data_IF_917621905559
#
_entry.id   IF_917621905559
#
_cell.length_a   1.000
_cell.length_b   1.000
_cell.length_c   1.000
_cell.angle_alpha   90.00
_cell.angle_beta   90.00
_cell.angle_gamma   90.00
#
_symmetry.space_group_name_H-M   'P 1'
#
loop_
_entity.id
_entity.type
_entity.pdbx_description
1 polymer ?
#
# COMPACT_ATOMS: atom_id res chain seq x y z
N UNK A 1 -9.37 -5.24 -30.52
CA UNK A 1 -10.11 -6.16 -29.65
C UNK A 1 -10.43 -4.89 -28.28
N UNK A 2 -12.02 -5.24 -28.19
CA UNK A 2 -12.81 -4.50 -27.08
C UNK A 2 -11.95 -4.65 -26.19
N UNK A 3 -11.46 -3.26 -25.87
CA UNK A 3 -11.17 -3.21 -24.09
C UNK A 3 -12.40 -3.66 -22.95
N UNK A 4 -12.38 -5.28 -22.35
CA UNK A 4 -13.33 -5.72 -21.46
C UNK A 4 -13.06 -4.15 -20.27
N UNK A 5 -14.54 -3.64 -20.36
CA UNK A 5 -15.09 -2.81 -19.23
C UNK A 5 -14.87 -3.74 -17.90
N UNK A 6 -13.79 -3.07 -16.95
CA UNK A 6 -13.61 -3.81 -15.48
C UNK A 6 -14.55 -4.29 -14.86
N UNK A 7 -14.59 -5.61 -14.44
CA UNK A 7 -15.71 -5.86 -14.07
C UNK A 7 -15.50 -5.26 -12.83
N UNK A 8 -17.03 -4.53 -11.88
CA UNK A 8 -16.76 -3.79 -11.01
C UNK A 8 -17.50 -4.80 -9.89
N UNK A 9 -16.34 -5.41 -9.04
CA UNK A 9 -16.66 -6.78 -8.19
C UNK A 9 -16.67 -5.64 -6.59
N UNK A 10 -17.95 -5.91 -5.73
CA UNK A 10 -17.51 -5.56 -4.50
C UNK A 10 -16.68 -6.50 -3.77
N UNK A 11 -16.18 -6.11 -2.12
CA UNK A 11 -15.82 -6.62 -1.56
C UNK A 11 -16.15 -8.02 -0.77
N UNK A 12 -17.90 -7.69 -1.00
CA UNK A 12 -18.83 -8.99 -0.91
C UNK A 12 -19.02 -9.84 -1.93
N UNK A 13 -18.69 -9.62 -2.99
CA UNK A 13 -18.87 -10.24 -4.41
C UNK A 13 -17.96 -12.50 -3.92
N UNK A 14 -19.12 -13.09 -3.67
CA UNK A 14 -18.34 -14.33 -3.64
C UNK A 14 -17.45 -15.00 -4.93
N UNK A 15 -16.26 -15.68 -3.73
CA UNK A 15 -15.08 -16.04 -4.81
C UNK A 15 -15.62 -16.66 -5.87
N UNK A 16 -16.99 -17.55 -5.69
CA UNK A 16 -16.98 -18.63 -7.02
C UNK A 16 -17.66 -17.65 -8.18
N UNK A 17 -18.60 -16.36 -8.07
CA UNK A 17 -18.84 -15.48 -8.78
C UNK A 17 -17.27 -14.93 -10.30
N UNK A 18 -17.27 -14.16 -9.33
CA UNK A 18 -15.64 -13.10 -9.81
C UNK A 18 -14.96 -14.73 -10.84
N UNK A 19 -14.74 -16.01 -10.09
CA UNK A 19 -13.96 -17.24 -11.21
C UNK A 19 -14.63 -17.66 -11.92
N UNK A 20 -15.89 -17.28 -11.72
CA UNK A 20 -16.90 -17.67 -12.90
C UNK A 20 -16.78 -16.48 -13.89
N UNK A 21 -16.75 -15.30 -13.74
CA UNK A 21 -16.54 -14.21 -14.48
C UNK A 21 -15.12 -14.88 -15.43
N UNK A 22 -14.12 -14.86 -14.58
CA UNK A 22 -12.81 -15.04 -15.91
C UNK A 22 -13.08 -16.41 -16.25
N UNK A 23 -13.44 -16.95 -16.66
CA UNK A 23 -13.60 -18.43 -16.86
C UNK A 23 -14.19 -18.11 -18.50
N UNK A 24 -15.85 -17.08 -18.32
CA UNK A 24 -16.48 -16.55 -19.22
C UNK A 24 -15.69 -15.63 -20.05
N UNK A 25 -15.17 -14.81 -19.44
CA UNK A 25 -13.93 -13.77 -20.65
C UNK A 25 -12.85 -14.19 -21.11
N UNK A 26 -12.18 -15.40 -20.50
CA UNK A 26 -11.12 -16.25 -21.01
C UNK A 26 -11.58 -17.61 -21.61
N UNK A 27 -12.56 -17.34 -23.06
CA UNK A 27 -12.78 -19.32 -23.33
C UNK A 27 -11.32 -19.61 -23.90
N UNK A 28 -10.58 -19.56 -23.78
CA UNK A 28 -9.13 -20.78 -24.13
C UNK A 28 -8.94 -20.73 -22.98
N UNK A 29 -9.68 -20.87 -21.48
CA UNK A 29 -8.88 -21.50 -20.36
C UNK A 29 -9.55 -23.14 -20.60
N UNK A 30 -8.43 -23.64 -20.06
CA UNK A 30 -8.56 -25.50 -19.97
C UNK A 30 -8.42 -25.81 -18.52
N UNK A 31 -8.58 -26.80 -18.16
CA UNK A 31 -8.84 -27.37 -16.55
C UNK A 31 -7.80 -26.68 -16.19
N UNK A 32 -6.35 -26.84 -16.54
CA UNK A 32 -5.04 -26.68 -16.15
C UNK A 32 -5.05 -24.92 -15.22
N UNK A 33 -5.66 -24.42 -16.44
CA UNK A 33 -5.64 -23.03 -16.08
C UNK A 33 -6.64 -22.25 -15.26
N UNK A 34 -7.92 -22.94 -15.09
CA UNK A 34 -9.01 -23.08 -13.81
C UNK A 34 -8.37 -23.41 -12.31
N UNK A 35 -7.64 -24.22 -12.51
CA UNK A 35 -7.06 -24.99 -11.51
C UNK A 35 -5.63 -23.80 -10.74
N UNK A 36 -5.20 -23.43 -11.71
CA UNK A 36 -4.16 -22.21 -11.69
C UNK A 36 -5.14 -20.72 -10.89
N UNK A 37 -6.18 -20.47 -11.62
CA UNK A 37 -7.11 -19.21 -11.30
C UNK A 37 -7.23 -19.09 -10.10
N UNK A 38 -8.18 -20.76 -9.38
CA UNK A 38 -8.62 -20.89 -8.73
C UNK A 38 -7.21 -20.94 -6.93
N UNK A 39 -6.18 -21.74 -7.75
CA UNK A 39 -5.04 -21.86 -6.17
C UNK A 39 -4.67 -20.66 -6.16
N UNK A 40 -3.89 -19.21 -6.94
CA UNK A 40 -4.02 -17.99 -6.91
C UNK A 40 -5.09 -17.15 -5.93
N UNK A 41 -6.58 -17.34 -6.48
CA UNK A 41 -7.48 -16.82 -5.57
C UNK A 41 -7.58 -17.14 -4.33
N UNK A 42 -6.91 -18.25 -3.48
CA UNK A 42 -7.01 -18.91 -2.41
C UNK A 42 -5.64 -18.65 -2.00
N UNK A 43 -4.50 -18.80 -2.33
CA UNK A 43 -3.08 -18.61 -1.96
C UNK A 43 -2.40 -17.62 -2.16
N UNK A 44 -2.98 -16.72 -3.02
CA UNK A 44 -2.10 -15.48 -3.67
C UNK A 44 -0.51 -16.11 -4.43
N UNK A 45 0.43 -15.24 -3.73
CA UNK A 45 1.64 -15.46 -4.63
C UNK A 45 2.76 -16.71 -3.70
N UNK A 46 2.15 -16.80 -2.71
CA UNK A 46 3.41 -17.36 -1.49
C UNK A 46 3.72 -18.43 -1.86
N UNK A 47 3.55 -19.28 -2.83
CA UNK A 47 4.13 -19.90 -3.17
C UNK A 47 6.19 -19.79 -4.41
N UNK A 48 5.65 -18.26 -4.88
CA UNK A 48 6.30 -17.86 -6.14
C UNK A 48 7.54 -17.44 -5.34
N UNK A 49 7.66 -16.91 -4.10
CA UNK A 49 7.92 -15.95 -3.36
C UNK A 49 9.68 -16.74 -2.98
N UNK A 50 10.67 -16.40 -3.86
CA UNK A 50 12.46 -16.79 -2.61
C UNK A 50 12.81 -15.13 -2.92
N UNK A 51 14.27 -15.20 -3.35
CA UNK A 51 14.64 -13.87 -2.85
C UNK A 51 13.80 -12.84 -3.97
N UNK A 52 13.76 -11.61 -3.52
CA UNK A 52 13.50 -10.52 -3.87
C UNK A 52 14.05 -9.75 -5.06
N UNK A 53 15.40 -10.17 -5.20
CA UNK A 53 16.38 -9.77 -6.42
C UNK A 53 15.86 -10.90 -7.61
N UNK A 54 15.88 -11.96 -7.57
CA UNK A 54 15.57 -12.86 -8.05
C UNK A 54 14.16 -12.89 -9.13
N UNK A 55 13.23 -12.68 -8.01
CA UNK A 55 11.46 -12.24 -8.76
C UNK A 55 11.76 -10.88 -9.29
N UNK A 56 12.40 -9.95 -9.19
CA UNK A 56 12.41 -8.77 -9.68
C UNK A 56 13.39 -8.99 -11.02
N UNK A 57 14.29 -9.88 -10.88
CA UNK A 57 15.15 -10.38 -12.48
C UNK A 57 14.17 -11.01 -13.23
N UNK A 58 13.19 -11.77 -12.68
CA UNK A 58 12.51 -12.82 -13.37
C UNK A 58 11.25 -11.53 -14.24
N UNK A 59 10.92 -10.67 -13.23
CA UNK A 59 10.03 -9.76 -13.97
C UNK A 59 10.41 -8.77 -15.48
N UNK A 60 11.52 -8.28 -15.08
CA UNK A 60 12.49 -7.76 -15.65
C UNK A 60 12.94 -8.72 -17.47
N UNK A 61 13.24 -9.47 -17.10
CA UNK A 61 13.60 -10.80 -18.15
C UNK A 61 11.99 -10.79 -19.00
N UNK A 62 11.02 -11.40 -17.96
CA UNK A 62 9.52 -11.61 -18.77
C UNK A 62 9.25 -9.94 -19.29
N UNK A 63 9.48 -8.64 -18.73
CA UNK A 63 9.30 -7.16 -19.72
C UNK A 63 9.77 -7.21 -20.66
N UNK A 64 11.04 -7.87 -20.85
CA UNK A 64 11.84 -7.38 -22.15
C UNK A 64 11.44 -7.46 -23.40
N UNK A 65 10.42 -8.76 -23.25
CA UNK A 65 9.71 -9.44 -24.11
C UNK A 65 7.90 -8.50 -24.46
N UNK A 66 8.12 -8.05 -23.75
CA UNK A 66 6.34 -7.24 -23.61
C UNK A 66 6.70 -5.39 -24.35
N UNK A 67 5.50 -5.36 -24.61
CA UNK A 67 5.53 -4.08 -24.79
C UNK A 67 4.28 -3.19 -23.85
N UNK A 68 4.77 -1.51 -23.35
CA UNK A 68 3.64 -1.61 -22.41
C UNK A 68 2.61 -0.69 -22.72
N UNK A 69 1.08 -0.84 -22.38
CA UNK A 69 0.33 -0.63 -22.93
C UNK A 69 -0.57 0.29 -21.47
N UNK A 70 -0.94 1.01 -21.77
CA UNK A 70 -1.16 2.42 -20.91
C UNK A 70 -2.97 2.10 -21.56
N UNK A 71 -3.47 1.77 -22.53
CA UNK A 71 -5.34 1.25 -22.12
C UNK A 71 -5.73 -0.53 -21.38
N UNK A 72 -4.55 -0.59 -20.73
CA UNK A 72 -4.85 -1.64 -19.94
C UNK A 72 -5.51 -1.20 -18.40
N UNK A 73 -6.20 -2.05 -17.49
CA UNK A 73 -6.68 -1.87 -16.76
C UNK A 73 -5.03 -2.25 -15.67
N UNK A 74 -4.69 -1.49 -14.37
CA UNK A 74 -3.55 -1.79 -14.11
C UNK A 74 -3.89 -2.79 -13.14
N UNK A 75 -5.29 -3.50 -12.72
CA UNK A 75 -5.36 -4.54 -11.98
C UNK A 75 -6.72 -5.26 -12.03
N UNK A 76 -6.62 -6.37 -11.85
CA UNK A 76 -7.62 -7.36 -12.63
C UNK A 76 -8.24 -8.30 -11.04
N UNK A 77 -9.88 -8.05 -10.88
CA UNK A 77 -9.56 -8.76 -9.27
C UNK A 77 -9.90 -10.65 -10.07
N UNK A 78 -9.20 -10.92 -8.64
CA UNK A 78 -8.85 -12.75 -8.69
C UNK A 78 -9.75 -12.57 -7.34
N UNK A 79 -10.38 -12.27 -6.45
CA UNK A 79 -10.64 -13.03 -5.42
C UNK A 79 -10.98 -11.95 -4.44
N UNK A 80 -11.62 -11.88 -3.46
CA UNK A 80 -11.56 -11.23 -2.14
C UNK A 80 -10.61 -10.40 -1.68
N UNK A 81 -9.39 -11.02 -1.65
CA UNK A 81 -8.20 -10.87 -0.95
C UNK A 81 -6.88 -10.74 -1.65
N UNK A 82 -7.29 -11.04 -3.17
CA UNK A 82 -6.04 -11.08 -3.87
C UNK A 82 -6.62 -10.11 -5.40
N UNK A 83 -5.43 -9.49 -6.19
CA UNK A 83 -5.84 -9.04 -7.55
C UNK A 83 -4.49 -9.63 -8.38
N UNK A 84 -4.90 -9.49 -9.90
CA UNK A 84 -3.58 -9.53 -10.68
C UNK A 84 -3.51 -8.22 -11.15
N UNK A 85 -1.99 -7.73 -10.78
CA UNK A 85 -1.28 -6.58 -11.23
C UNK A 85 -1.22 -6.67 -12.66
N UNK A 86 -1.17 -6.38 -13.79
CA UNK A 86 -0.80 -6.09 -14.95
C UNK A 86 0.47 -5.38 -15.14
N UNK A 87 1.34 -6.58 -15.63
CA UNK A 87 2.65 -5.98 -15.48
C UNK A 87 3.20 -5.12 -16.77
N UNK A 88 2.52 -4.73 -18.20
CA UNK A 88 2.13 -3.94 -18.81
C UNK A 88 2.06 -3.17 -18.69
N UNK A 89 0.99 -2.97 -18.07
CA UNK A 89 0.55 -1.65 -17.42
C UNK A 89 1.13 -1.13 -16.79
N UNK A 90 2.00 -1.90 -15.60
CA UNK A 90 3.22 -1.48 -14.43
C UNK A 90 3.98 -0.73 -15.24
N UNK A 91 4.33 -1.23 -16.26
CA UNK A 91 5.57 -0.90 -17.03
C UNK A 91 5.26 0.55 -17.64
N UNK A 92 4.18 0.95 -17.99
CA UNK A 92 3.84 1.93 -18.97
C UNK A 92 3.84 2.65 -17.89
N UNK A 93 3.48 2.66 -16.25
CA UNK A 93 3.81 3.45 -14.97
C UNK A 93 5.59 3.62 -14.43
N UNK A 94 5.92 3.46 -15.56
CA UNK A 94 7.71 3.26 -14.98
C UNK A 94 7.72 2.52 -13.63
N UNK A 95 6.61 1.79 -13.08
CA UNK A 95 6.93 1.01 -11.48
C UNK A 95 7.52 -0.25 -11.66
N UNK A 96 9.03 0.45 -11.06
CA UNK A 96 10.19 -0.26 -10.96
C UNK A 96 10.11 -2.12 -10.37
N UNK A 97 10.54 -3.10 -11.69
CA UNK A 97 10.25 -4.38 -11.50
C UNK A 97 10.69 -4.78 -10.11
N UNK A 98 11.91 -4.18 -8.81
CA UNK A 98 11.70 -4.92 -7.41
C UNK A 98 10.96 -4.11 -6.58
N UNK A 99 10.07 -3.26 -7.02
CA UNK A 99 8.92 -3.02 -6.31
C UNK A 99 7.81 -3.45 -6.55
N UNK A 100 7.47 -4.45 -7.72
CA UNK A 100 6.34 -5.46 -7.97
C UNK A 100 7.07 -6.76 -6.85
N UNK A 101 7.70 -6.66 -6.86
CA UNK A 101 8.83 -7.78 -5.84
C UNK A 101 8.25 -7.89 -4.72
N UNK A 102 8.77 -6.21 -4.26
CA UNK A 102 8.85 -6.29 -2.76
C UNK A 102 6.75 -6.27 -2.66
N UNK A 103 5.84 -5.84 -3.16
CA UNK A 103 5.22 -5.62 -3.44
C UNK A 103 3.86 -7.17 -2.88
N UNK A 104 4.86 -8.34 -3.50
CA UNK A 104 4.15 -9.44 -3.77
C UNK A 104 4.29 -10.00 -2.74
N UNK A 105 5.87 -9.86 -1.94
CA UNK A 105 6.12 -9.98 -0.49
C UNK A 105 5.61 -9.69 0.81
N UNK A 106 4.81 -8.56 0.14
CA UNK A 106 3.71 -7.90 1.50
C UNK A 106 2.37 -8.56 1.37
N UNK A 107 2.08 -8.76 0.07
CA UNK A 107 0.86 -9.69 0.11
C UNK A 107 0.63 -10.76 0.23
N UNK A 108 1.92 -11.41 0.95
CA UNK A 108 2.32 -12.86 1.08
C UNK A 108 1.17 -12.71 3.03
N UNK A 109 0.23 -13.47 3.12
CA UNK A 109 -0.71 -14.12 4.47
C UNK A 109 0.39 -14.53 5.27
N UNK A 110 0.69 -14.19 6.59
CA UNK A 110 1.18 -14.66 7.42
C UNK A 110 0.95 -15.92 8.68
N UNK A 111 -0.44 -16.70 7.57
CA UNK A 111 -0.21 -17.76 7.15
C UNK A 111 -1.45 -18.80 6.36
N UNK A 112 -0.42 -19.07 5.30
CA UNK A 112 -1.08 -20.32 4.24
C UNK A 112 -2.52 -20.32 4.92
N UNK A 113 -3.45 -20.44 3.65
CA UNK A 113 -4.53 -21.94 3.85
C UNK A 113 -4.09 -22.69 3.23
N UNK A 114 -4.82 -24.01 3.80
CA UNK A 114 -4.32 -25.29 3.45
C UNK A 114 -4.63 -25.26 1.81
N UNK A 115 -3.84 -26.48 1.38
CA UNK A 115 -4.27 -26.41 -0.07
C UNK A 115 -5.41 -27.24 -0.42
N UNK A 116 -5.82 -28.05 1.15
CA UNK A 116 -7.28 -28.69 0.88
C UNK A 116 -8.19 -28.14 0.45
N UNK A 117 -8.28 -26.28 1.00
CA UNK A 117 -9.56 -25.17 0.84
C UNK A 117 -9.76 -25.02 -0.92
N UNK A 118 -8.07 -25.05 -1.90
CA UNK A 118 -8.27 -24.71 -2.97
C UNK A 118 -8.98 -26.51 -3.76
N UNK A 119 -8.43 -27.26 -3.61
CA UNK A 119 -8.99 -28.97 -3.33
C UNK A 119 -10.82 -28.54 -3.94
N UNK A 120 -11.12 -28.42 -2.03
CA UNK A 120 -12.83 -27.91 -1.88
C UNK A 120 -13.37 -26.96 -3.00
N UNK A 121 -12.77 -26.22 -3.16
CA UNK A 121 -13.23 -24.69 -3.88
C UNK A 121 -13.45 -25.18 -5.57
N UNK A 122 -12.55 -26.14 -5.76
CA UNK A 122 -12.90 -27.04 -7.49
C UNK A 122 -13.55 -27.65 -7.60
N UNK A 123 -13.31 -28.65 -6.29
CA UNK A 123 -14.61 -29.48 -6.38
C UNK A 123 -16.12 -29.42 -6.75
N UNK A 124 -16.53 -28.39 -6.11
CA UNK A 124 -17.50 -27.70 -6.05
C UNK A 124 -17.89 -27.16 -7.68
N UNK A 125 -17.08 -26.84 -8.04
CA UNK A 125 -17.65 -26.43 -9.89
C UNK A 125 -17.97 -27.58 -10.62
N UNK A 126 -18.13 -29.06 -10.04
CA UNK A 126 -18.50 -29.62 -10.67
C UNK A 126 -17.98 -30.26 -12.27
N UNK A 127 -17.13 -29.56 -12.60
CA UNK A 127 -16.09 -29.60 -14.05
C UNK A 127 -15.34 -30.79 -14.06
N UNK A 128 -15.92 -31.67 -14.80
CA UNK A 128 -14.76 -33.19 -15.24
C UNK A 128 -13.41 -32.82 -15.65
N UNK A 129 -13.40 -31.59 -16.42
CA UNK A 129 -12.09 -31.04 -17.06
C UNK A 129 -10.87 -30.90 -16.13
N UNK A 130 -11.54 -30.70 -14.57
CA UNK A 130 -10.60 -30.75 -12.88
C UNK A 130 -10.12 -31.31 -12.36
N UNK A 131 -11.07 -32.89 -12.48
CA UNK A 131 -10.74 -33.89 -11.90
C UNK A 131 -9.00 -34.45 -12.13
N UNK A 132 -8.06 -34.21 -13.13
CA UNK A 132 -6.75 -34.66 -13.02
C UNK A 132 -6.18 -33.81 -12.30
N UNK A 133 -6.36 -32.23 -12.20
CA UNK A 133 -5.72 -31.15 -11.39
C UNK A 133 -5.64 -31.04 -9.84
N UNK A 134 -6.97 -31.72 -9.39
CA UNK A 134 -7.52 -31.88 -8.39
C UNK A 134 -7.30 -33.16 -7.76
N UNK A 135 -7.06 -34.43 -8.22
CA UNK A 135 -6.02 -35.53 -7.79
C UNK A 135 -4.75 -34.71 -7.70
N UNK A 136 -4.26 -34.07 -8.55
CA UNK A 136 -2.55 -33.83 -8.92
C UNK A 136 -2.36 -32.66 -7.71
N UNK A 137 -3.20 -31.91 -7.13
CA UNK A 137 -3.29 -30.71 -5.73
C UNK A 137 -3.33 -31.42 -4.69
N UNK A 138 -3.72 -33.44 -5.00
CA UNK A 138 -3.80 -33.47 -3.61
C UNK A 138 -2.43 -34.89 -3.50
N UNK A 139 -2.17 -35.37 -4.36
CA UNK A 139 -0.74 -36.09 -4.20
C UNK A 139 0.59 -35.56 -4.40
N UNK A 140 0.37 -34.86 -4.89
CA UNK A 140 2.11 -33.63 -5.11
C UNK A 140 1.64 -32.35 -4.62
N UNK A 141 2.13 -32.11 -3.60
CA UNK A 141 2.51 -30.90 -2.41
C UNK A 141 3.31 -30.07 -3.12
N UNK A 142 3.84 -30.19 -4.12
CA UNK A 142 5.19 -29.18 -4.98
C UNK A 142 4.55 -28.90 -5.88
N UNK A 143 3.79 -29.95 -6.71
CA UNK A 143 2.81 -29.35 -7.41
C UNK A 143 2.76 -28.14 -7.66
N UNK A 144 2.71 -26.64 -9.08
CA UNK A 144 2.48 -25.22 -9.06
C UNK A 144 1.52 -25.46 -10.24
N UNK A 145 0.29 -25.25 -10.57
CA UNK A 145 -0.38 -25.19 -11.94
C UNK A 145 0.32 -23.89 -12.33
N UNK A 146 0.40 -24.20 -13.53
CA UNK A 146 0.67 -23.09 -14.66
C UNK A 146 -0.36 -23.24 -15.85
N UNK A 147 -0.09 -21.57 -16.44
CA UNK A 147 -0.90 -21.23 -18.06
C UNK A 147 -0.85 -22.60 -18.76
N UNK A 148 -1.90 -22.91 -19.18
CA UNK A 148 -1.62 -24.06 -20.89
C UNK A 148 -0.97 -23.28 -21.83
N UNK A 149 -0.43 -23.94 -23.05
CA UNK A 149 0.06 -23.48 -24.20
C UNK A 149 -0.97 -22.44 -25.25
N UNK A 150 -2.90 -22.87 -24.61
CA UNK A 150 -3.89 -22.28 -25.65
C UNK A 150 -3.92 -21.22 -24.71
N UNK A 151 -3.87 -21.21 -23.27
CA UNK A 151 -4.15 -19.72 -22.96
C UNK A 151 -3.08 -18.66 -22.82
N UNK A 152 -1.77 -18.97 -23.20
CA UNK A 152 -0.57 -18.58 -23.42
C UNK A 152 -0.50 -17.77 -24.60
N UNK A 153 -1.09 -18.75 -25.58
CA UNK A 153 -0.99 -18.46 -26.96
C UNK A 153 -2.12 -17.13 -27.41
N UNK A 154 -3.32 -17.76 -27.10
CA UNK A 154 -4.70 -16.36 -26.90
C UNK A 154 -4.51 -15.29 -25.66
N UNK A 155 -3.77 -15.11 -24.53
CA UNK A 155 -3.95 -13.92 -23.49
C UNK A 155 -2.78 -13.57 -23.83
N UNK A 156 -1.24 -14.36 -23.89
CA UNK A 156 0.08 -13.97 -23.87
C UNK A 156 -0.08 -12.94 -21.76
N UNK A 157 -0.63 -13.96 -21.21
CA UNK A 157 -0.34 -13.86 -19.63
C UNK A 157 0.97 -12.99 -18.98
N UNK A 158 0.63 -11.13 -18.59
CA UNK A 158 1.90 -10.57 -18.04
C UNK A 158 1.20 -9.58 -16.68
N UNK A 159 1.18 -10.73 -15.75
CA UNK A 159 0.42 -10.02 -14.26
C UNK A 159 1.56 -11.17 -12.93
N UNK A 160 1.05 -10.28 -11.79
CA UNK A 160 0.91 -11.01 -10.69
C UNK A 160 0.48 -10.47 -9.92
N UNK A 161 0.46 -11.56 -8.90
CA UNK A 161 -1.09 -11.33 -7.88
C UNK A 161 -0.11 -10.83 -6.67
N UNK A 162 -1.32 -9.97 -6.30
CA UNK A 162 -0.76 -8.87 -5.50
C UNK A 162 -2.13 -8.88 -4.38
N UNK A 163 -2.04 -8.48 -3.04
CA UNK A 163 -2.78 -8.54 -1.94
C UNK A 163 -3.65 -7.44 -2.80
N UNK A 164 -5.38 -7.13 -2.16
CA UNK A 164 -6.18 -6.10 -2.58
C UNK A 164 -5.53 -5.20 -1.85
N UNK A 165 -5.34 -5.66 -0.26
CA UNK A 165 -4.70 -4.47 0.25
C UNK A 165 -3.50 -3.13 -0.03
N UNK A 166 -2.60 -3.83 -0.85
CA UNK A 166 -1.63 -3.20 -1.63
C UNK A 166 -2.16 -2.26 -2.56
N UNK A 167 -3.45 -2.74 -3.48
CA UNK A 167 -3.92 -1.64 -4.29
C UNK A 167 -4.02 -0.57 -3.90
N UNK A 168 -4.18 -0.03 -2.78
CA UNK A 168 -4.32 1.34 -1.65
C UNK A 168 -2.93 2.38 -2.49
N UNK A 169 -2.27 1.56 -2.18
CA UNK A 169 -0.62 2.17 -2.07
C UNK A 169 -0.27 2.18 -3.60
N UNK A 170 -1.00 1.46 -4.92
CA UNK A 170 -0.22 1.68 -6.53
C UNK A 170 -0.08 3.38 -6.84
N UNK A 171 -1.11 4.29 -6.49
CA UNK A 171 -1.40 5.62 -6.96
C UNK A 171 0.06 5.96 -6.49
N UNK A 172 0.50 5.68 -5.18
CA UNK A 172 1.76 6.74 -4.50
C UNK A 172 2.82 5.81 -4.89
N UNK A 173 2.72 4.60 -5.15
CA UNK A 173 3.99 4.31 -6.82
C UNK A 173 4.31 4.51 -7.59
N UNK A 174 3.01 4.56 -8.24
CA UNK A 174 3.02 5.91 -9.81
C UNK A 174 3.81 7.27 -9.34
N UNK A 175 2.96 7.71 -8.60
CA UNK A 175 3.50 9.28 -8.41
C UNK A 175 4.84 8.99 -7.78
N UNK A 176 5.91 8.05 -6.92
CA UNK A 176 7.32 7.84 -6.85
C UNK A 176 7.81 7.55 -8.14
N UNK A 177 7.52 6.73 -8.56
CA UNK A 177 7.86 5.97 -9.54
C UNK A 177 8.17 7.09 -10.90
N UNK A 178 7.67 8.44 -11.18
CA UNK A 178 8.02 9.84 -11.82
C UNK A 178 9.18 10.53 -11.38
N UNK A 179 9.22 9.99 -9.52
CA UNK A 179 10.11 11.00 -9.31
C UNK A 179 11.81 10.37 -8.57
N UNK A 180 11.67 9.08 -9.51
CA UNK A 180 12.82 8.44 -9.29
C UNK A 180 14.26 8.98 -9.67
N UNK A 181 14.33 9.54 -10.78
CA UNK A 181 15.63 10.35 -11.27
C UNK A 181 15.61 11.43 -10.52
N UNK A 182 15.09 12.09 -9.36
CA UNK A 182 15.82 13.38 -8.75
C UNK A 182 16.83 12.29 -7.42
N UNK A 183 17.73 13.23 -7.24
CA UNK A 183 18.71 12.47 -6.10
C UNK A 183 18.39 12.30 -4.71
N UNK A 184 16.84 12.29 -4.36
CA UNK A 184 17.08 12.70 -3.18
C UNK A 184 15.17 13.16 -2.87
N UNK A 185 14.31 12.12 -3.16
CA UNK A 185 12.86 12.89 -2.74
C UNK A 185 12.17 12.52 -1.10
N UNK A 186 11.49 13.95 -1.37
CA UNK A 186 11.07 13.87 -0.16
C UNK A 186 8.91 13.27 0.02
N UNK A 187 8.85 12.37 1.01
CA UNK A 187 7.13 11.96 0.41
C UNK A 187 6.68 12.80 2.01
N UNK A 188 5.58 13.27 2.27
CA UNK A 188 4.86 14.05 3.27
C UNK A 188 3.59 13.13 3.19
N UNK A 189 3.02 12.50 4.35
CA UNK A 189 2.10 11.75 4.52
C UNK A 189 1.00 12.13 5.80
N UNK A 190 0.21 12.83 5.36
CA UNK A 190 -0.98 13.18 6.65
C UNK A 190 -2.20 12.72 6.27
N UNK A 191 -2.87 13.53 7.20
CA UNK A 191 -4.48 12.99 7.32
C UNK A 191 -4.96 12.48 8.94
N UNK A 192 -6.45 12.34 9.05
CA UNK A 192 -6.57 12.51 10.30
C UNK A 192 -6.04 11.52 11.20
N UNK A 193 -6.50 11.67 12.53
CA UNK A 193 -5.51 10.68 13.64
C UNK A 193 -6.77 8.69 13.61
N UNK A 194 -6.07 7.98 13.51
CA UNK A 194 -6.34 6.69 13.29
C UNK A 194 -6.74 6.53 11.70
N UNK A 195 -6.56 7.72 10.19
CA UNK A 195 -6.38 7.26 9.01
C UNK A 195 -5.46 5.67 8.60
N UNK A 196 -4.55 5.79 9.58
CA UNK A 196 -3.40 4.52 9.31
C UNK A 196 -1.97 5.31 8.08
N UNK A 197 -1.44 6.73 8.87
CA UNK A 197 -0.63 7.05 8.17
C UNK A 197 0.74 5.91 8.57
N UNK A 198 1.10 6.15 9.64
CA UNK A 198 2.37 5.17 10.08
C UNK A 198 2.31 3.41 9.22
N UNK A 199 1.06 3.41 9.10
CA UNK A 199 0.79 1.91 8.57
C UNK A 199 1.23 2.42 7.12
N UNK A 200 0.77 3.30 6.10
CA UNK A 200 1.21 3.28 4.90
C UNK A 200 2.54 3.80 4.80
N UNK A 201 3.24 5.04 5.91
CA UNK A 201 4.17 4.93 5.74
C UNK A 201 5.57 3.73 5.58
N UNK A 202 4.88 2.75 6.70
CA UNK A 202 5.76 1.56 6.99
C UNK A 202 5.75 0.64 5.42
N UNK A 203 4.28 0.58 4.98
CA UNK A 203 4.20 0.06 3.98
C UNK A 203 5.50 0.36 3.19
N UNK A 204 4.62 1.74 2.57
CA UNK A 204 5.90 2.10 1.32
C UNK A 204 6.88 2.29 1.50
N UNK A 205 7.40 2.80 2.94
CA UNK A 205 9.28 2.69 3.18
C UNK A 205 9.63 1.51 2.65
N UNK A 206 9.18 0.01 2.84
CA UNK A 206 9.46 -1.17 3.09
C UNK A 206 9.50 -1.62 1.43
N UNK A 207 8.85 -0.51 0.43
CA UNK A 207 8.68 -0.99 -0.47
C UNK A 207 9.65 -0.27 -1.62
N UNK A 208 9.74 1.15 -1.03
CA UNK A 208 10.56 2.52 -1.77
C UNK A 208 11.96 2.07 -1.26
N UNK A 209 12.40 0.97 -0.41
CA UNK A 209 13.46 1.36 0.60
C UNK A 209 13.27 2.70 1.20
N UNK A 210 12.70 3.77 1.77
CA UNK A 210 12.99 5.01 2.16
C UNK A 210 13.19 5.03 4.39
N UNK A 211 14.17 6.07 4.46
CA UNK A 211 13.65 6.64 5.61
C UNK A 211 12.55 7.07 6.22
N UNK A 212 12.10 6.92 7.05
CA UNK A 212 10.78 7.78 7.79
C UNK A 212 10.89 8.22 9.24
N UNK A 213 10.29 9.48 9.21
CA UNK A 213 10.40 10.27 10.31
C UNK A 213 9.07 10.63 10.69
N UNK A 214 8.61 10.25 11.99
CA UNK A 214 7.49 10.12 12.26
C UNK A 214 7.22 11.61 13.25
N UNK A 215 5.96 12.21 12.70
CA UNK A 215 5.93 13.77 12.90
C UNK A 215 5.37 13.86 14.59
N UNK A 216 5.22 12.27 15.38
CA UNK A 216 5.19 12.40 16.58
C UNK A 216 6.17 12.33 17.15
N UNK A 217 7.82 12.02 16.91
CA UNK A 217 8.39 13.12 17.83
C UNK A 217 8.85 15.12 17.59
N UNK A 218 8.22 15.09 16.88
CA UNK A 218 8.21 16.67 16.85
C UNK A 218 6.84 16.92 17.69
N UNK A 219 6.19 16.46 18.31
CA UNK A 219 5.11 17.68 19.55
C UNK A 219 5.28 18.37 20.41
N UNK A 220 4.91 18.87 20.40
CA UNK A 220 5.33 20.43 21.46
C UNK A 220 5.66 20.17 22.74
N UNK A 221 6.69 20.20 23.62
CA UNK A 221 6.31 20.23 25.19
C UNK A 221 5.35 20.81 25.91
N UNK A 222 4.57 20.10 26.91
CA UNK A 222 4.16 20.76 27.73
C UNK A 222 3.88 22.03 28.17
N UNK A 223 5.25 22.51 28.76
CA UNK A 223 4.93 23.86 29.27
C UNK A 223 4.86 24.84 27.85
N UNK A 224 5.14 24.81 26.82
CA UNK A 224 5.15 25.51 25.23
C UNK A 224 3.59 25.26 24.70
N UNK A 225 3.05 24.79 25.48
CA UNK A 225 1.35 24.45 25.29
C UNK A 225 0.52 25.17 25.09
N UNK A 226 0.57 26.75 25.28
CA UNK A 226 0.09 27.51 25.60
C UNK A 226 -1.51 28.32 24.65
N UNK A 227 -2.27 28.23 25.38
CA UNK A 227 -3.46 28.39 24.91
C UNK A 227 -3.35 29.22 23.39
N UNK A 228 -2.70 30.56 23.38
CA UNK A 228 -2.30 30.96 22.37
C UNK A 228 -1.56 29.97 20.89
N UNK A 229 -0.90 29.42 21.33
CA UNK A 229 -0.24 28.58 20.63
C UNK A 229 -0.88 27.48 20.20
N UNK A 230 -1.70 26.85 20.99
CA UNK A 230 -3.02 25.66 20.80
C UNK A 230 -3.72 26.03 19.71
N UNK A 231 -4.10 27.60 20.07
CA UNK A 231 -5.21 28.05 19.12
C UNK A 231 -4.98 28.25 17.01
N UNK A 232 -3.08 28.37 17.33
CA UNK A 232 -3.00 28.44 15.88
C UNK A 232 -2.56 26.95 15.16
N UNK A 233 -3.56 27.00 13.97
CA UNK A 233 -3.22 25.50 13.15
C UNK A 233 -2.14 24.92 13.10
N UNK A 234 -2.51 23.58 13.38
CA UNK A 234 -0.84 23.46 13.30
C UNK A 234 0.11 23.04 14.76
N UNK A 235 -0.66 23.93 15.74
CA UNK A 235 0.38 24.40 17.14
C UNK A 235 0.08 23.90 18.22
N UNK A 236 0.20 22.51 18.18
CA UNK A 236 0.09 21.20 18.61
C UNK A 236 2.00 20.33 18.76
N UNK A 237 2.01 20.69 17.04
CA UNK A 237 3.53 19.83 16.33
C UNK A 237 4.88 21.20 16.95
N UNK A 238 5.55 20.92 16.95
CA UNK A 238 6.67 21.65 17.34
C UNK A 238 7.51 21.60 15.61
N UNK A 239 6.89 21.85 14.58
CA UNK A 239 6.60 22.34 13.19
C UNK A 239 8.53 22.99 12.66
N UNK A 240 8.70 23.99 13.55
CA UNK A 240 9.93 24.68 13.90
C UNK A 240 10.95 23.63 13.84
N UNK A 241 10.75 22.68 14.66
CA UNK A 241 11.84 22.01 15.00
C UNK A 241 12.18 21.01 13.85
N UNK A 242 11.22 20.86 13.15
CA UNK A 242 10.80 19.49 12.44
C UNK A 242 11.83 20.41 10.83
N UNK A 243 11.51 21.73 10.66
CA UNK A 243 12.29 22.68 9.74
C UNK A 243 13.64 22.68 9.80
N UNK A 244 14.02 22.93 11.22
CA UNK A 244 15.35 23.16 11.75
C UNK A 244 16.24 21.75 11.92
N UNK A 245 15.43 20.65 12.44
CA UNK A 245 16.28 19.93 13.08
C UNK A 245 16.36 18.69 11.75
N UNK A 246 15.82 18.43 11.10
CA UNK A 246 14.96 17.32 10.25
C UNK A 246 15.41 18.16 8.89
N UNK A 247 14.41 19.42 8.39
CA UNK A 247 14.13 19.58 7.00
C UNK A 247 15.17 20.22 6.24
N UNK A 248 16.45 21.15 6.63
CA UNK A 248 16.93 21.96 6.68
C UNK A 248 18.64 21.37 6.49
N UNK A 249 18.51 20.24 7.09
CA UNK A 249 20.02 19.15 6.86
C UNK A 249 19.67 18.55 5.90
N UNK A 250 18.39 18.25 5.35
CA UNK A 250 17.81 17.34 4.43
C UNK A 250 17.70 17.63 3.74
N UNK A 251 17.66 19.40 3.30
CA UNK A 251 17.63 19.64 2.01
C UNK A 251 19.02 20.25 1.45
N UNK A 252 19.72 20.25 2.76
CA UNK A 252 21.22 20.47 2.17
C UNK A 252 22.16 18.89 2.01
N UNK A 253 21.51 17.93 1.55
CA UNK A 253 22.00 16.15 1.78
C UNK A 253 22.94 16.13 2.96
N UNK A 254 22.56 17.01 4.09
CA UNK A 254 23.62 16.60 5.04
C UNK A 254 23.25 15.46 5.94
N UNK A 255 23.61 15.01 7.10
CA UNK A 255 23.50 14.31 8.03
C UNK A 255 22.62 14.59 8.90
N UNK A 256 21.24 14.30 8.80
CA UNK A 256 20.33 14.58 10.05
C UNK A 256 20.03 13.89 11.20
N UNK A 257 19.74 14.63 12.41
CA UNK A 257 19.88 13.60 13.40
C UNK A 257 18.55 14.85 14.37
N UNK A 258 18.25 14.31 15.25
CA UNK A 258 17.26 14.79 15.71
C UNK A 258 16.97 14.43 17.27
N UNK A 259 16.07 14.82 18.29
CA UNK A 259 15.82 14.59 19.54
C UNK A 259 14.34 13.79 19.39
N UNK A 260 14.03 12.73 19.37
CA UNK A 260 12.64 13.15 19.68
C UNK A 260 11.92 13.11 20.83
N UNK A 261 10.57 14.03 21.34
CA UNK A 261 10.08 14.22 22.14
C UNK A 261 8.91 13.23 22.49
N UNK A 262 9.56 12.68 23.96
CA UNK A 262 8.11 11.73 24.26
C UNK A 262 7.32 12.27 25.53
N UNK A 263 6.01 12.61 24.67
CA UNK A 263 4.63 12.86 25.52
C UNK A 263 4.82 12.23 26.64
N UNK A 264 4.78 10.82 26.91
CA UNK A 264 4.51 9.66 28.22
C UNK A 264 5.42 10.73 29.56
N UNK A 265 6.86 10.61 28.69
CA UNK A 265 7.63 11.24 29.69
C UNK A 265 7.89 12.51 29.98
N UNK A 266 7.44 13.16 29.33
CA UNK A 266 7.43 14.51 29.20
C UNK A 266 8.64 15.27 28.86
N UNK A 267 9.94 14.45 28.19
CA UNK A 267 11.18 14.46 28.08
C UNK A 267 11.93 14.49 26.75
N UNK A 268 12.82 14.98 26.19
CA UNK A 268 13.38 14.60 24.96
C UNK A 268 14.58 13.17 24.86
N UNK A 269 14.54 12.21 23.85
CA UNK A 269 15.10 10.45 24.23
C UNK A 269 16.43 11.36 23.30
N UNK A 270 17.26 10.22 23.42
CA UNK A 270 18.53 10.11 22.64
C UNK A 270 18.36 10.89 21.16
N UNK A 271 19.55 10.82 20.86
CA UNK A 271 19.27 11.84 19.15
C UNK A 271 18.89 10.27 18.40
N UNK A 272 18.13 10.30 17.34
CA UNK A 272 17.77 9.42 16.29
C UNK A 272 18.76 9.82 14.87
N UNK A 273 19.20 9.24 14.14
CA UNK A 273 19.74 9.41 13.24
C UNK A 273 19.14 8.97 11.65
N UNK A 274 18.77 10.15 10.86
CA UNK A 274 17.72 9.76 9.69
C UNK A 274 18.95 9.02 8.71
N UNK A 275 18.71 7.48 8.07
CA UNK A 275 20.06 6.81 7.20
C UNK A 275 19.75 7.41 6.05
N UNK A 276 20.77 8.23 5.27
CA UNK A 276 20.27 8.98 4.13
C UNK A 276 20.05 7.61 2.78
N UNK A 277 18.58 8.41 2.48
CA UNK A 277 18.43 6.87 1.33
C UNK A 277 17.61 7.86 0.41
N UNK A 278 17.39 7.36 -1.33
CA UNK A 278 17.21 7.99 -2.13
C UNK A 278 15.15 8.62 -1.41
N UNK A 279 14.40 7.62 -1.01
CA UNK A 279 13.25 8.38 -0.33
C UNK A 279 13.27 8.48 1.16
N UNK A 280 12.60 9.84 1.17
CA UNK A 280 12.43 9.76 2.87
C UNK A 280 10.95 10.51 3.09
N UNK A 281 10.32 9.91 4.21
CA UNK A 281 9.43 9.89 4.18
C UNK A 281 8.58 10.64 5.90
N UNK A 282 8.32 11.78 5.24
CA UNK A 282 8.16 12.39 6.66
C UNK A 282 6.40 12.30 6.89
N UNK A 283 6.33 11.19 8.21
CA UNK A 283 4.60 10.81 8.29
C UNK A 283 3.55 11.39 9.38
N UNK A 284 2.67 11.57 9.74
CA UNK A 284 2.08 12.09 10.97
C UNK A 284 1.08 13.51 10.62
N UNK A 285 0.46 13.84 11.68
CA UNK A 285 -0.70 14.64 11.23
C UNK A 285 0.40 16.15 11.49
N UNK A 286 -0.26 16.82 10.67
CA UNK A 286 0.63 18.04 10.95
C UNK A 286 2.10 18.29 9.45
N UNK A 287 2.55 17.26 8.87
CA UNK A 287 3.39 16.53 7.97
C UNK A 287 3.47 17.96 6.65
N UNK A 288 2.33 18.11 6.82
CA UNK A 288 1.79 18.78 5.18
C UNK A 288 1.63 20.54 5.91
N UNK A 289 1.95 20.44 7.03
CA UNK A 289 2.23 22.29 7.36
C UNK A 289 2.90 22.90 6.62
N UNK A 290 2.41 24.36 5.67
CA UNK A 290 3.03 24.82 4.50
C UNK A 290 4.44 25.06 4.49
N UNK A 291 5.17 25.43 5.82
CA UNK A 291 6.65 25.71 5.78
C UNK A 291 7.09 24.38 5.84
N UNK A 292 7.13 22.92 5.83
CA UNK A 292 7.36 21.39 5.32
C UNK A 292 6.99 21.45 3.78
N UNK A 293 5.59 21.21 3.67
CA UNK A 293 5.05 21.02 2.53
C UNK A 293 5.32 21.29 1.25
N UNK A 294 6.17 22.48 1.35
CA UNK A 294 6.51 23.42 0.22
C UNK A 294 7.77 22.67 -0.98
N UNK A 295 8.37 21.88 0.20
CA UNK A 295 9.59 21.19 0.00
C UNK A 295 9.27 19.57 -0.10
N UNK A 296 8.36 19.49 -0.24
CA UNK A 296 7.67 18.06 -0.32
C UNK A 296 7.45 17.26 -1.82
N UNK A 297 8.33 16.65 -2.53
CA UNK A 297 7.76 16.56 -3.76
C UNK A 297 6.59 15.57 -3.86
N UNK A 298 6.29 14.85 -3.30
CA UNK A 298 4.83 13.80 -3.26
C UNK A 298 4.06 14.10 -1.80
N UNK A 299 3.04 14.67 -1.94
CA UNK A 299 2.18 14.62 -0.54
C UNK A 299 1.16 14.16 -0.89
N UNK A 300 1.00 13.29 0.26
CA UNK A 300 -0.05 12.10 0.09
C UNK A 300 -1.23 12.48 1.68
N UNK A 301 -2.40 12.68 1.42
CA UNK A 301 -3.28 12.94 2.07
C UNK A 301 -4.41 11.49 2.55
N UNK A 302 -4.50 10.93 3.75
CA UNK A 302 -5.20 9.80 3.96
C UNK A 302 -6.70 10.36 4.58
N UNK A 303 -7.72 9.71 3.86
CA UNK A 303 -9.01 9.90 4.03
C UNK A 303 -9.59 9.07 4.93
N UNK A 304 -10.65 9.46 6.13
CA UNK A 304 -11.23 8.33 6.83
C UNK A 304 -12.51 9.32 7.65
N UNK A 305 -13.65 8.16 6.97
CA UNK A 305 -14.70 8.57 7.49
C UNK A 305 -14.76 8.58 9.33
N UNK A 306 -15.78 9.52 9.53
CA UNK A 306 -15.50 9.42 11.10
C UNK A 306 -15.65 8.21 12.12
N UNK A 307 -16.87 7.70 11.55
CA UNK A 307 -17.03 6.43 12.05
C UNK A 307 -15.97 4.85 12.37
N UNK A 308 -15.51 4.89 10.95
CA UNK A 308 -14.13 3.91 11.08
C UNK A 308 -12.68 4.94 11.47
N UNK A 309 -13.19 6.12 11.65
CA UNK A 309 -12.03 6.48 12.75
C UNK A 309 -12.18 6.47 14.09
N UNK A 310 -13.03 6.74 14.99
CA UNK A 310 -13.50 6.65 16.14
C UNK A 310 -13.60 5.11 16.09
N UNK A 311 -14.11 4.20 15.55
CA UNK A 311 -14.05 2.48 15.80
C UNK A 311 -12.24 2.41 16.16
N UNK A 312 -11.54 2.72 15.03
CA UNK A 312 -10.26 2.75 15.31
C UNK A 312 -9.14 3.12 16.65
N UNK A 313 -10.01 4.04 17.20
CA UNK A 313 -9.18 5.17 18.23
C UNK A 313 -9.69 4.04 19.21
N UNK A 314 -10.92 3.73 19.43
CA UNK A 314 -11.70 3.05 20.39
C UNK A 314 -10.88 1.67 20.53
N UNK A 315 -10.35 0.94 19.46
CA UNK A 315 -10.09 -0.18 19.36
C UNK A 315 -8.73 -0.28 19.92
N UNK A 316 -7.74 0.86 19.44
CA UNK A 316 -6.78 1.24 19.89
C UNK A 316 -5.86 1.34 21.31
N UNK A 317 -6.79 2.51 21.73
CA UNK A 317 -6.87 3.38 22.91
C UNK A 317 -7.98 3.21 23.98
N UNK A 318 -8.78 2.87 23.59
CA UNK A 318 -9.93 2.66 24.58
C UNK A 318 -10.85 3.51 24.67
N UNK A 319 -11.88 3.56 25.89
CA UNK A 319 -12.70 5.07 25.35
C UNK A 319 -12.55 5.94 25.98
N UNK A 320 -11.75 6.31 27.06
CA UNK A 320 -11.27 7.09 28.23
C UNK A 320 -10.59 8.18 26.86
N UNK A 321 -9.41 7.52 26.49
CA UNK A 321 -8.89 8.11 25.00
C UNK A 321 -9.59 8.38 24.13
N UNK A 322 -10.44 7.69 23.50
CA UNK A 322 -11.45 8.64 22.55
C UNK A 322 -12.38 9.78 22.72
N UNK A 323 -12.61 9.88 24.39
CA UNK A 323 -13.02 11.05 24.54
C UNK A 323 -12.48 12.09 24.36
N UNK A 324 -10.81 11.75 24.82
CA UNK A 324 -10.21 13.06 24.62
C UNK A 324 -9.54 12.88 23.23
N UNK A 325 -9.71 11.87 22.03
CA UNK A 325 -9.57 12.48 20.69
C UNK A 325 -10.64 13.04 20.34
N UNK A 326 -11.60 12.95 20.74
CA UNK A 326 -12.78 14.14 20.32
C UNK A 326 -13.34 15.04 20.75
N UNK A 327 -12.28 15.37 21.83
CA UNK A 327 -12.77 16.42 22.75
C UNK A 327 -11.40 17.60 22.36
N UNK A 328 -10.48 17.06 22.50
CA UNK A 328 -9.29 17.86 21.90
C UNK A 328 -8.17 17.68 20.53
N UNK A 329 -8.04 16.77 20.36
CA UNK A 329 -7.17 16.31 19.01
C UNK A 329 -7.63 16.29 17.71
N UNK A 330 -9.33 16.03 17.41
CA UNK A 330 -9.67 15.92 16.39
C UNK A 330 -9.99 17.27 16.17
N UNK A 331 -10.69 18.15 16.61
CA UNK A 331 -11.18 19.38 16.46
C UNK A 331 -9.54 20.01 16.28
N UNK A 332 -8.39 20.08 17.02
CA UNK A 332 -7.05 20.57 16.06
C UNK A 332 -6.76 20.60 15.35
N UNK A 333 -6.83 18.94 14.58
CA UNK A 333 -6.39 18.72 13.63
C UNK A 333 -7.64 19.32 12.62
N UNK A 334 -8.61 19.14 12.74
CA UNK A 334 -9.69 20.14 11.66
C UNK A 334 -9.53 21.65 11.53
N UNK A 335 -9.35 22.47 12.35
CA UNK A 335 -9.06 23.59 12.32
C UNK A 335 -7.32 23.85 11.66
N UNK A 336 -6.82 22.71 11.78
CA UNK A 336 -5.39 22.92 10.90
C UNK A 336 -5.77 22.79 9.57
N UNK A 337 -6.73 21.00 9.02
CA UNK A 337 -7.12 20.87 7.59
C UNK A 337 -8.33 22.01 7.13
N UNK A 338 -8.76 23.05 7.76
CA UNK A 338 -9.72 24.08 7.35
C UNK A 338 -8.91 24.98 7.14
N UNK A 339 -7.73 25.85 7.77
CA UNK A 339 -6.72 26.74 7.87
C UNK A 339 -5.69 26.86 6.65
N UNK A 340 -5.46 25.52 5.98
CA UNK A 340 -4.96 25.38 5.00
C UNK A 340 -5.59 24.76 3.76
N UNK A 341 -7.00 24.30 3.71
CA UNK A 341 -7.31 24.08 2.63
C UNK A 341 -7.13 22.32 2.20
N UNK A 342 -6.32 21.53 3.17
CA UNK A 342 -6.51 19.98 3.26
C UNK A 342 -7.69 19.21 3.21
N UNK A 343 -7.25 18.19 2.68
CA UNK A 343 -6.54 17.81 1.31
C UNK A 343 -7.10 19.26 0.31
N UNK A 344 -5.87 19.75 -0.47
CA UNK A 344 -6.00 20.75 -1.77
C UNK A 344 -5.45 19.65 -3.51
N UNK A 345 -5.19 20.08 -4.16
CA UNK A 345 -5.29 19.96 -5.88
C UNK A 345 -4.00 19.20 -5.62
N UNK A 346 -3.13 19.76 -5.01
CA UNK A 346 -1.53 19.17 -4.55
C UNK A 346 -1.52 18.04 -3.89
N UNK A 347 -2.34 17.53 -3.60
CA UNK A 347 -2.61 16.21 -2.65
C UNK A 347 -2.79 15.24 -3.12
N UNK A 348 -2.30 13.49 -3.63
CA UNK A 348 -2.61 12.72 -3.76
C UNK A 348 -3.21 12.09 -2.84
N UNK A 349 -5.24 12.08 -2.76
CA UNK A 349 -6.04 11.39 -2.05
C UNK A 349 -6.04 10.06 -1.84
N UNK A 350 -6.11 9.83 -0.86
CA UNK A 350 -6.07 8.32 -0.49
C UNK A 350 -7.01 7.64 0.75
N UNK A 351 -8.12 6.93 -0.25
CA UNK A 351 -8.59 5.94 1.85
C UNK A 351 -7.96 4.80 2.26
N UNK A 352 -8.16 5.02 3.31
CA UNK A 352 -7.35 4.64 3.94
C UNK A 352 -7.09 3.09 3.79
N UNK A 353 -5.76 2.47 4.26
CA UNK A 353 -5.74 1.19 3.67
C UNK A 353 -6.13 0.32 4.85
N UNK A 354 -7.07 -0.98 4.61
CA UNK A 354 -7.80 -1.40 5.49
C UNK A 354 -6.65 -2.58 6.45
N UNK A 355 -6.82 -2.34 7.69
CA UNK A 355 -6.44 -3.27 8.44
C UNK A 355 -7.39 -4.53 8.59
N UNK A 356 -6.68 -5.80 7.87
CA UNK A 356 -7.32 -7.41 7.83
C UNK A 356 -6.76 -7.76 9.48
#
# INVERSE_FOLDING_TARGET
MRAVAGAHFSEETPLKDMLRWHIQHHPAMEGQDKAKLYFQAVLGCGHLLGDEALVARRITEELATQTPNEGEPLTEPLGPDYVRLNLRRAMAEDIPALWIARLMKRSMPSCLPPRSKVVDELAQLNDPSLEPYIQRLQEDETWLPNHSAAYHQAYAPAYRVISRQCVALLPSLIAAAKLSRKDQVLICIDGPCGSGKSTTAALLGSILDAAIVPMDDFFLPHPAKTPQRLAQPGGNADWERVVEEFLQPWLRGEAVAYRPYDCHTGSYASPVTVPKKHFTILEGSYSLMPAISQHADLRIFLQIDQQTQHQRILARNGEQMLKMFIQRWIPLEQAYFSAYSLPNESCLVLSTVVQG
#
